data_IF_971523243279
#
_entry.id   IF_971523243279
#
_cell.length_a   1.000
_cell.length_b   1.000
_cell.length_c   1.000
_cell.angle_alpha   90.00
_cell.angle_beta   90.00
_cell.angle_gamma   90.00
#
_symmetry.space_group_name_H-M   'P 1'
#
loop_
_entity.id
_entity.type
_entity.pdbx_description
1 polymer ?
#
# COMPACT_ATOMS: atom_id res chain seq x y z
N UNK A 1 39.74 17.88 -19.61
CA UNK A 1 39.80 16.33 -19.63
C UNK A 1 38.51 16.06 -20.51
N UNK A 2 38.97 15.06 -21.27
CA UNK A 2 37.58 14.08 -22.51
C UNK A 2 37.34 13.45 -20.83
N UNK A 3 35.71 13.57 -20.89
CA UNK A 3 35.30 12.27 -20.12
C UNK A 3 35.04 11.27 -20.91
N UNK A 4 35.67 10.19 -20.57
CA UNK A 4 35.62 8.64 -21.22
C UNK A 4 34.40 8.38 -21.72
N UNK A 5 34.03 7.89 -22.89
CA UNK A 5 32.28 8.17 -23.22
C UNK A 5 32.10 6.64 -22.33
N UNK A 6 30.84 6.75 -21.78
CA UNK A 6 30.13 5.61 -21.14
C UNK A 6 29.88 4.59 -22.28
N UNK A 7 30.53 3.30 -22.33
CA UNK A 7 30.17 2.01 -22.99
C UNK A 7 28.49 1.68 -22.60
N UNK A 8 27.73 2.34 -23.78
CA UNK A 8 26.28 1.46 -24.02
C UNK A 8 26.03 0.27 -23.40
N UNK A 9 26.49 -0.34 -23.83
CA UNK A 9 27.00 -2.14 -23.71
C UNK A 9 26.89 -2.25 -21.92
N UNK A 10 27.63 -1.74 -21.16
CA UNK A 10 28.04 -1.62 -19.96
C UNK A 10 26.68 -1.12 -19.10
N UNK A 11 26.09 -0.04 -19.77
CA UNK A 11 24.64 0.44 -18.83
C UNK A 11 23.51 -0.08 -18.91
N UNK A 12 23.62 -1.00 -20.04
CA UNK A 12 22.48 -2.25 -20.83
C UNK A 12 22.62 -2.99 -19.88
N UNK A 13 23.78 -3.92 -19.93
CA UNK A 13 23.77 -4.82 -18.92
C UNK A 13 23.85 -4.68 -17.29
N UNK A 14 24.21 -3.78 -16.93
CA UNK A 14 23.59 -3.13 -15.55
C UNK A 14 22.44 -3.09 -15.23
N UNK A 15 21.65 -2.35 -16.12
CA UNK A 15 20.05 -2.64 -16.19
C UNK A 15 19.34 -3.49 -16.01
N UNK A 16 19.38 -4.42 -16.79
CA UNK A 16 19.39 -5.87 -17.10
C UNK A 16 19.60 -6.42 -15.88
N UNK A 17 20.23 -6.55 -15.18
CA UNK A 17 20.84 -6.97 -14.04
C UNK A 17 20.10 -6.67 -12.76
N UNK A 18 20.13 -5.18 -12.69
CA UNK A 18 19.35 -4.65 -11.82
C UNK A 18 17.71 -4.99 -11.76
N UNK A 19 17.47 -5.00 -12.84
CA UNK A 19 15.93 -5.54 -13.38
C UNK A 19 15.55 -6.84 -12.80
N UNK A 20 16.59 -7.89 -13.28
CA UNK A 20 16.80 -9.51 -12.78
C UNK A 20 16.42 -9.33 -10.97
N UNK A 21 17.70 -8.73 -10.70
CA UNK A 21 17.49 -8.59 -8.88
C UNK A 21 16.10 -8.14 -8.44
N UNK A 22 15.47 -6.44 -8.72
CA UNK A 22 14.27 -6.36 -8.62
C UNK A 22 13.23 -7.59 -8.61
N UNK A 23 13.32 -8.17 -9.16
CA UNK A 23 12.66 -9.56 -9.03
C UNK A 23 12.45 -10.63 -8.04
N UNK A 24 14.24 -10.31 -7.51
CA UNK A 24 13.58 -11.37 -6.42
C UNK A 24 12.82 -10.78 -5.57
N UNK A 25 12.76 -11.33 -4.05
CA UNK A 25 11.96 -10.70 -2.47
C UNK A 25 13.11 -10.09 -2.32
N UNK A 26 13.52 -8.96 -1.93
CA UNK A 26 14.11 -8.56 -1.22
C UNK A 26 14.33 -8.91 0.71
N UNK A 27 15.61 -9.17 0.67
CA UNK A 27 15.96 -9.94 2.09
C UNK A 27 16.71 -8.84 2.96
N UNK A 28 16.13 -8.73 3.83
CA UNK A 28 16.91 -7.46 4.36
C UNK A 28 17.74 -7.74 5.74
N UNK A 29 17.69 -9.74 5.68
CA UNK A 29 18.10 -10.33 6.89
C UNK A 29 18.55 -9.52 8.41
N UNK A 30 17.48 -9.24 9.14
CA UNK A 30 17.30 -8.67 10.50
C UNK A 30 17.88 -6.99 10.50
N UNK A 31 17.84 -6.35 9.30
CA UNK A 31 18.09 -5.28 9.10
C UNK A 31 15.98 -4.45 9.26
N UNK A 32 16.04 -3.53 9.71
CA UNK A 32 15.01 -2.71 10.39
C UNK A 32 14.97 -1.72 8.93
N UNK A 33 14.30 -1.79 7.74
CA UNK A 33 14.32 -0.50 6.87
C UNK A 33 12.82 0.91 7.33
N UNK A 34 13.47 1.81 7.64
CA UNK A 34 12.42 3.06 7.54
C UNK A 34 12.48 3.67 7.18
N UNK A 35 11.28 4.40 6.75
CA UNK A 35 10.66 5.12 5.87
C UNK A 35 9.43 5.88 5.97
N UNK A 36 9.40 7.53 5.68
CA UNK A 36 7.91 8.06 6.03
C UNK A 36 7.29 7.78 4.78
N UNK A 37 5.91 8.21 4.61
CA UNK A 37 5.18 8.41 3.55
C UNK A 37 4.23 9.84 4.31
N UNK A 38 4.08 10.56 3.18
CA UNK A 38 3.66 11.85 2.73
C UNK A 38 2.96 11.76 2.03
N UNK A 39 2.08 12.17 2.35
CA UNK A 39 0.54 12.52 1.75
C UNK A 39 0.46 14.25 1.44
N UNK A 40 0.47 13.86 -0.06
CA UNK A 40 0.44 15.40 -0.16
C UNK A 40 -0.77 16.11 -1.40
N UNK A 41 -1.51 15.09 -1.63
CA UNK A 41 -2.98 15.24 -2.08
C UNK A 41 -3.51 15.92 -1.52
N UNK A 42 -3.59 17.54 -2.53
CA UNK A 42 -4.97 18.70 -2.03
C UNK A 42 -5.31 19.27 -3.10
N UNK A 43 -6.89 18.94 -3.31
CA UNK A 43 -7.54 19.40 -4.74
C UNK A 43 -7.03 20.70 -5.14
N UNK A 44 -7.37 21.43 -6.05
CA UNK A 44 -7.58 22.26 -6.60
C UNK A 44 -8.22 23.55 -5.40
N UNK A 45 -7.84 25.18 -5.25
CA UNK A 45 -9.03 25.67 -4.34
C UNK A 45 -10.71 25.38 -4.90
N UNK A 46 -10.31 25.54 -6.15
CA UNK A 46 -11.62 25.76 -6.75
C UNK A 46 -12.38 24.26 -6.52
N UNK A 47 -11.82 23.05 -7.10
CA UNK A 47 -12.20 21.86 -6.98
C UNK A 47 -12.54 21.92 -5.47
N UNK A 48 -11.97 22.18 -4.00
CA UNK A 48 -12.48 22.20 -2.92
C UNK A 48 -13.79 23.05 -2.38
N UNK A 49 -13.51 24.06 -3.09
CA UNK A 49 -14.83 25.11 -3.17
C UNK A 49 -16.02 24.60 -3.61
N UNK A 50 -16.01 23.72 -4.65
CA UNK A 50 -16.72 22.70 -5.28
C UNK A 50 -17.60 21.61 -4.32
N UNK A 51 -16.30 21.14 -4.14
CA UNK A 51 -17.00 19.97 -2.48
C UNK A 51 -17.35 20.37 -1.54
N UNK A 52 -17.07 21.71 -1.02
CA UNK A 52 -17.72 22.16 0.17
C UNK A 52 -19.54 22.71 -0.39
N UNK A 53 -19.27 22.99 -1.29
CA UNK A 53 -20.43 23.81 -2.15
C UNK A 53 -21.85 22.28 -1.77
N UNK A 54 -21.12 21.01 -2.49
CA UNK A 54 -21.63 19.79 -2.75
C UNK A 54 -22.22 19.38 -1.44
N UNK A 55 -21.97 19.52 -0.30
CA UNK A 55 -21.90 19.08 0.97
C UNK A 55 -22.74 20.17 2.28
N UNK A 56 -23.36 21.37 1.45
CA UNK A 56 -24.01 22.44 1.99
C UNK A 56 -25.50 21.71 2.59
N UNK A 57 -25.66 21.17 3.39
CA UNK A 57 -27.36 20.80 4.31
C UNK A 57 -27.03 19.30 4.26
N UNK A 58 -26.00 18.62 3.83
CA UNK A 58 -26.09 17.14 3.81
C UNK A 58 -25.16 16.79 4.76
N UNK A 59 -25.49 15.93 5.67
CA UNK A 59 -25.06 15.77 7.22
C UNK A 59 -24.38 14.22 6.67
N UNK A 60 -24.87 13.59 5.96
CA UNK A 60 -24.35 11.95 5.86
C UNK A 60 -23.39 11.80 4.08
N UNK A 61 -23.12 13.45 3.64
CA UNK A 61 -22.40 13.41 2.23
C UNK A 61 -21.30 12.42 2.23
N UNK A 62 -20.87 11.69 1.69
CA UNK A 62 -19.32 10.85 1.76
C UNK A 62 -18.28 11.68 1.71
N UNK A 63 -18.50 12.45 0.75
CA UNK A 63 -17.03 13.88 0.60
C UNK A 63 -16.56 14.95 1.63
N UNK A 64 -17.64 14.20 2.85
CA UNK A 64 -17.33 14.94 3.96
C UNK A 64 -15.63 14.90 4.82
N UNK A 65 -15.57 13.58 4.91
CA UNK A 65 -14.64 12.95 5.43
C UNK A 65 -12.67 13.32 4.53
N UNK A 66 -13.27 13.09 3.40
CA UNK A 66 -12.16 13.90 1.85
C UNK A 66 -11.59 15.45 2.31
N UNK A 67 -12.79 16.38 2.44
CA UNK A 67 -12.77 18.04 2.81
C UNK A 67 -12.18 17.74 4.14
N UNK A 68 -12.50 17.10 5.33
CA UNK A 68 -11.92 17.40 7.02
C UNK A 68 -10.65 16.86 6.09
N UNK A 69 -10.08 15.89 5.49
CA UNK A 69 -8.82 15.53 5.26
C UNK A 69 -7.99 16.59 4.53
N UNK A 70 -8.35 17.41 3.52
CA UNK A 70 -7.66 18.37 2.71
C UNK A 70 -7.68 19.64 3.31
N UNK A 71 -8.51 19.93 4.85
CA UNK A 71 -8.63 21.01 5.27
C UNK A 71 -7.19 20.96 6.96
N UNK A 72 -7.74 19.82 7.18
CA UNK A 72 -6.02 19.51 7.88
C UNK A 72 -4.97 19.46 7.31
N UNK A 73 -4.81 18.81 6.07
CA UNK A 73 -3.33 18.91 5.14
C UNK A 73 -3.17 20.85 4.65
N UNK A 74 -4.52 21.19 4.32
CA UNK A 74 -4.03 23.04 4.18
C UNK A 74 -3.55 23.42 5.66
N UNK A 75 -4.32 23.40 6.73
CA UNK A 75 -3.78 23.66 7.93
C UNK A 75 -1.88 23.44 8.63
N UNK A 76 -2.10 22.16 8.35
CA UNK A 76 -0.96 21.65 9.20
C UNK A 76 0.12 20.75 8.06
N UNK A 77 0.10 20.60 6.57
CA UNK A 77 1.15 20.27 6.11
C UNK A 77 0.53 19.15 5.77
N UNK A 78 1.48 17.99 4.82
CA UNK A 78 1.26 17.04 4.65
C UNK A 78 0.99 16.13 5.35
N UNK A 79 -0.03 14.79 5.46
CA UNK A 79 -0.19 13.57 6.51
C UNK A 79 1.13 13.13 6.35
N UNK A 80 1.62 12.44 7.73
CA UNK A 80 3.11 11.30 7.42
C UNK A 80 2.71 10.23 8.30
N UNK A 81 3.03 9.41 7.81
CA UNK A 81 3.03 7.96 8.76
C UNK A 81 4.48 7.38 8.54
N UNK A 82 4.98 7.27 9.48
CA UNK A 82 6.34 6.51 9.47
C UNK A 82 6.05 5.06 9.57
N UNK A 83 7.21 4.29 8.38
CA UNK A 83 6.89 3.41 8.52
C UNK A 83 8.00 2.52 9.16
N UNK A 84 8.13 1.44 9.54
CA UNK A 84 9.29 0.02 9.67
C UNK A 84 9.03 -1.08 9.04
N UNK A 85 10.35 -1.62 8.49
CA UNK A 85 10.05 -2.95 7.75
C UNK A 85 10.83 -3.72 8.19
N UNK A 86 10.55 -5.53 8.58
CA UNK A 86 11.68 -6.07 8.45
C UNK A 86 10.99 -7.26 7.89
N UNK A 87 12.22 -7.77 6.92
CA UNK A 87 11.40 -8.91 5.53
C UNK A 87 12.98 -9.56 5.64
N UNK A 88 12.24 -10.96 5.80
CA UNK A 88 13.18 -12.23 5.85
C UNK A 88 12.90 -12.90 4.93
N UNK A 89 12.23 -13.35 3.62
CA UNK A 89 11.89 -14.15 2.74
C UNK A 89 10.64 -13.64 2.81
N UNK A 90 9.74 -15.01 3.59
CA UNK A 90 8.74 -14.75 3.38
C UNK A 90 8.37 -14.52 4.66
N UNK A 91 9.05 -14.19 5.57
CA UNK A 91 9.05 -14.01 6.87
C UNK A 91 8.48 -11.95 6.32
N UNK A 92 7.55 -11.51 7.19
CA UNK A 92 8.02 -10.36 7.36
C UNK A 92 6.83 -9.31 8.12
N UNK A 93 7.11 -8.48 8.95
CA UNK A 93 6.58 -7.09 9.66
C UNK A 93 6.46 -6.01 8.98
N UNK A 94 5.19 -5.14 9.05
CA UNK A 94 5.24 -3.73 9.02
C UNK A 94 4.51 -2.82 9.92
N UNK A 95 5.44 -2.09 9.79
CA UNK A 95 4.53 -0.99 11.31
C UNK A 95 4.23 0.35 10.60
N UNK A 96 3.41 0.79 10.90
CA UNK A 96 3.08 2.30 10.50
C UNK A 96 2.70 2.94 11.40
N UNK A 97 3.17 4.27 11.88
CA UNK A 97 2.49 5.24 12.64
C UNK A 97 2.13 6.24 12.23
N UNK A 98 1.07 6.80 12.44
CA UNK A 98 0.34 7.66 11.77
C UNK A 98 0.26 9.18 12.40
N UNK A 99 0.80 10.40 11.92
CA UNK A 99 1.06 11.66 12.28
C UNK A 99 -0.15 12.79 12.55
N UNK A 100 -1.18 11.95 12.40
CA UNK A 100 -2.41 13.38 12.14
C UNK A 100 -3.81 13.08 13.07
N UNK A 101 -3.63 11.88 13.63
CA UNK A 101 -4.41 12.25 14.61
C UNK A 101 -5.95 11.55 14.67
N UNK A 102 -6.82 11.59 13.38
CA UNK A 102 -7.87 11.81 12.83
C UNK A 102 -7.68 9.89 12.38
N UNK A 103 -7.17 8.66 13.44
CA UNK A 103 -7.51 7.29 12.75
C UNK A 103 -6.63 6.59 13.95
N UNK A 104 -6.16 5.34 13.57
CA UNK A 104 -5.82 4.56 14.90
C UNK A 104 -4.45 5.37 14.71
N UNK A 105 -3.48 5.63 15.76
CA UNK A 105 -2.30 5.94 15.80
C UNK A 105 -1.35 5.11 15.27
N UNK A 106 -1.64 3.29 15.23
CA UNK A 106 -0.63 2.74 14.48
C UNK A 106 -1.61 1.80 13.94
N UNK A 107 -0.95 1.31 12.82
CA UNK A 107 -1.27 -0.58 12.18
C UNK A 107 -0.06 -0.54 12.10
N UNK A 108 0.26 -2.09 12.77
CA UNK A 108 1.27 -3.23 12.75
C UNK A 108 0.93 -4.57 12.22
N UNK A 109 1.05 -4.97 11.33
CA UNK A 109 1.15 -5.98 10.61
C UNK A 109 2.03 -6.58 10.36
N UNK A 110 2.18 -8.11 10.53
CA UNK A 110 2.96 -9.05 10.17
C UNK A 110 2.25 -10.51 9.58
N UNK A 111 3.38 -11.29 8.70
CA UNK A 111 2.99 -12.66 8.51
C UNK A 111 4.28 -13.52 8.83
N UNK A 112 4.02 -14.34 9.48
CA UNK A 112 5.20 -15.57 9.96
C UNK A 112 4.76 -17.12 9.19
N UNK A 113 5.34 -17.73 9.47
CA UNK A 113 5.15 -19.22 9.22
C UNK A 113 3.94 -19.41 9.49
N UNK A 114 3.23 -19.88 8.64
CA UNK A 114 1.70 -20.11 8.79
C UNK A 114 0.63 -19.22 9.59
N UNK A 115 0.92 -18.10 9.81
CA UNK A 115 -0.01 -17.56 10.57
C UNK A 115 0.01 -15.49 10.37
N UNK A 116 -0.85 -14.99 9.99
CA UNK A 116 -0.75 -13.43 9.91
C UNK A 116 -1.87 -12.64 10.89
N UNK A 117 -1.06 -11.69 11.20
CA UNK A 117 -1.66 -10.79 12.54
C UNK A 117 -1.70 -9.41 12.21
N UNK A 118 -2.55 -8.58 12.58
CA UNK A 118 -2.99 -7.12 12.77
C UNK A 118 -2.66 -6.83 13.97
N UNK A 119 -2.01 -5.54 14.46
CA UNK A 119 -2.63 -4.92 16.15
C UNK A 119 -2.57 -3.55 15.23
N UNK A 120 -3.72 -2.69 16.27
CA UNK A 120 -4.40 -1.27 16.58
C UNK A 120 -4.29 -1.20 17.94
N UNK A 121 -4.54 0.10 18.04
CA UNK A 121 -4.33 0.27 19.51
C UNK A 121 -5.64 -0.28 20.04
N UNK A 122 -6.79 -0.69 20.18
CA UNK A 122 -7.28 -1.36 20.72
C UNK A 122 -7.54 -3.02 20.41
N UNK A 123 -7.13 -3.07 19.15
CA UNK A 123 -7.62 -4.77 18.34
C UNK A 123 -6.37 -5.00 18.19
N UNK A 124 -6.32 -6.78 18.21
CA UNK A 124 -5.59 -7.54 17.73
C UNK A 124 -6.18 -9.02 16.76
N UNK A 125 -5.68 -8.66 15.75
CA UNK A 125 -6.45 -9.93 14.62
C UNK A 125 -5.35 -10.78 14.09
N UNK A 126 -5.55 -11.83 14.17
CA UNK A 126 -4.86 -13.58 13.77
C UNK A 126 -5.59 -14.30 13.25
N UNK A 127 -5.05 -14.76 11.96
CA UNK A 127 -5.65 -15.42 11.07
C UNK A 127 -4.35 -16.34 10.75
N UNK A 128 -4.93 -17.67 9.91
CA UNK A 128 -3.77 -18.57 9.28
C UNK A 128 -3.19 -17.63 7.74
N UNK A 129 -2.50 -18.06 7.66
CA UNK A 129 -1.83 -17.11 6.57
C UNK A 129 -2.47 -17.75 4.99
N UNK A 130 -2.77 -16.75 4.05
CA UNK A 130 -3.54 -16.78 3.27
C UNK A 130 -5.22 -17.09 3.33
N UNK A 131 -5.74 -17.02 4.47
CA UNK A 131 -7.04 -17.29 5.40
C UNK A 131 -7.19 -16.33 5.62
N UNK A 132 -7.41 -14.94 5.07
CA UNK A 132 -7.52 -13.91 5.78
C UNK A 132 -9.44 -13.34 5.94
N UNK A 133 -9.80 -12.81 7.16
CA UNK A 133 -11.03 -12.39 6.84
C UNK A 133 -11.51 -11.24 6.31
N UNK A 134 -12.97 -11.51 5.92
CA UNK A 134 -13.41 -10.31 5.18
C UNK A 134 -13.40 -9.44 5.30
N UNK A 135 -12.60 -7.87 4.58
CA UNK A 135 -12.36 -7.17 5.26
C UNK A 135 -10.61 -6.93 5.77
N UNK A 136 -9.83 -7.82 6.05
CA UNK A 136 -8.60 -7.54 6.34
C UNK A 136 -7.63 -8.17 4.85
N UNK A 137 -7.25 -7.43 4.63
CA UNK A 137 -5.60 -7.24 3.33
C UNK A 137 -4.46 -7.83 3.67
N UNK A 138 -3.98 -8.67 4.20
CA UNK A 138 -2.80 -8.80 4.99
C UNK A 138 -1.89 -9.06 3.38
N UNK A 139 -2.08 -9.63 2.34
CA UNK A 139 -1.61 -9.70 0.88
C UNK A 139 -1.01 -8.47 0.05
N UNK A 140 -1.97 -7.62 0.32
CA UNK A 140 -1.83 -5.88 -0.09
C UNK A 140 -1.25 -5.43 0.53
N UNK A 141 -0.46 -6.02 1.68
CA UNK A 141 0.55 -5.25 2.43
C UNK A 141 1.71 -5.60 2.27
N UNK A 142 2.14 -6.59 1.69
CA UNK A 142 3.27 -7.18 1.29
C UNK A 142 3.69 -6.45 0.05
N UNK A 143 2.61 -6.66 -1.19
CA UNK A 143 2.26 -6.02 -1.88
C UNK A 143 3.06 -4.18 -1.73
N UNK A 144 2.47 -3.84 -0.82
CA UNK A 144 2.85 -2.13 -0.98
C UNK A 144 4.41 -2.32 -0.34
N UNK A 145 4.20 -2.78 0.83
CA UNK A 145 6.07 -3.25 0.98
C UNK A 145 7.35 -3.10 0.01
N UNK A 146 6.37 -3.72 -1.17
CA UNK A 146 7.63 -4.07 -2.12
C UNK A 146 7.75 -3.08 -2.93
N UNK A 147 6.77 -2.29 -3.49
CA UNK A 147 6.36 -1.77 -4.39
C UNK A 147 7.30 -0.57 -3.52
N UNK A 148 7.16 -0.02 -2.31
CA UNK A 148 7.38 1.02 -1.48
C UNK A 148 8.93 0.91 -1.84
N UNK A 149 9.48 -0.60 -0.87
CA UNK A 149 10.65 -0.57 -1.23
C UNK A 149 11.57 -0.62 -2.32
N UNK A 150 10.93 -1.49 -3.64
CA UNK A 150 11.51 -1.40 -4.86
C UNK A 150 11.59 0.61 -5.52
N UNK A 151 10.58 1.37 -5.02
CA UNK A 151 10.60 2.98 -5.49
C UNK A 151 11.96 2.91 -4.86
N UNK A 152 12.61 2.60 -3.72
CA UNK A 152 13.32 3.58 -2.71
C UNK A 152 14.72 2.71 -3.31
N UNK A 153 14.99 1.56 -3.06
CA UNK A 153 16.39 0.71 -3.43
C UNK A 153 16.52 0.29 -4.63
N UNK A 154 15.36 0.56 -6.01
CA UNK A 154 15.86 0.66 -7.33
C UNK A 154 15.36 1.29 -8.24
N UNK A 155 14.89 2.03 -7.90
CA UNK A 155 14.17 3.06 -8.59
C UNK A 155 13.23 2.63 -9.75
N UNK A 156 12.55 1.71 -8.86
CA UNK A 156 11.21 1.23 -9.63
C UNK A 156 11.64 0.54 -11.33
N UNK A 157 13.53 -0.69 -11.15
CA UNK A 157 13.52 -1.04 -12.44
C UNK A 157 12.93 -1.80 -12.83
N UNK A 158 12.39 -3.03 -12.35
CA UNK A 158 11.47 -4.17 -11.91
C UNK A 158 10.04 -3.69 -12.21
N UNK A 159 9.54 -2.55 -12.30
CA UNK A 159 8.63 -2.13 -12.90
C UNK A 159 7.66 -3.20 -13.92
N UNK A 160 6.77 -4.22 -14.11
CA UNK A 160 6.15 -4.77 -14.70
C UNK A 160 6.63 -6.25 -14.97
N UNK A 161 7.92 -6.48 -14.19
CA UNK A 161 8.45 -8.01 -14.38
C UNK A 161 7.86 -8.97 -13.91
N UNK A 162 6.71 -8.69 -13.14
CA UNK A 162 5.62 -10.24 -12.18
C UNK A 162 4.21 -9.90 -13.71
N UNK A 163 4.60 -9.21 -14.33
CA UNK A 163 3.46 -9.25 -15.67
C UNK A 163 3.73 -8.96 -17.20
N UNK A 164 4.60 -9.80 -17.26
CA UNK A 164 5.45 -9.90 -18.25
C UNK A 164 5.52 -8.37 -19.33
N UNK A 165 5.87 -7.77 -19.04
CA UNK A 165 6.36 -6.50 -19.67
C UNK A 165 7.75 -6.37 -19.49
N UNK A 166 7.93 -6.32 -21.40
CA UNK A 166 8.92 -6.41 -22.45
C UNK A 166 9.87 -4.99 -22.33
N UNK A 167 11.35 -5.20 -22.17
CA UNK A 167 11.95 -3.47 -22.53
C UNK A 167 11.74 -3.84 -24.20
N UNK A 168 11.05 -2.48 -24.99
CA UNK A 168 10.84 -2.44 -26.16
C UNK A 168 11.94 -1.38 -26.63
N UNK A 169 12.54 -0.60 -26.09
CA UNK A 169 13.51 0.64 -26.49
C UNK A 169 14.66 0.74 -25.69
N UNK A 170 16.25 0.54 -25.32
CA UNK A 170 17.08 0.88 -24.38
C UNK A 170 18.05 2.00 -25.75
N UNK A 171 18.33 3.24 -24.76
CA UNK A 171 19.21 3.99 -25.43
C UNK A 171 20.04 4.52 -24.20
N UNK A 172 21.68 4.89 -25.00
CA UNK A 172 22.34 5.33 -24.13
C UNK A 172 22.75 6.78 -24.78
N UNK A 173 22.83 7.74 -23.90
CA UNK A 173 23.71 9.17 -24.47
C UNK A 173 24.84 9.75 -23.50
N UNK A 174 25.64 9.68 -24.11
CA UNK A 174 26.82 10.28 -22.59
C UNK A 174 26.47 9.60 -21.35
N UNK A 175 26.31 9.83 -20.31
CA UNK A 175 26.17 9.65 -19.32
C UNK A 175 24.55 9.81 -18.75
N UNK A 176 23.65 9.84 -19.92
CA UNK A 176 22.33 9.40 -19.53
C UNK A 176 21.52 8.39 -20.47
N UNK A 177 20.45 7.76 -19.70
CA UNK A 177 19.64 6.27 -20.33
C UNK A 177 18.48 6.50 -20.23
N UNK A 178 17.93 5.91 -21.58
CA UNK A 178 16.21 6.39 -21.40
C UNK A 178 15.89 4.40 -21.49
N UNK A 179 14.80 3.81 -21.04
CA UNK A 179 14.53 2.67 -21.38
C UNK A 179 12.79 2.81 -20.95
N UNK A 180 12.26 2.24 -22.07
CA UNK A 180 10.91 1.98 -22.77
C UNK A 180 10.72 0.50 -22.29
N UNK A 181 9.22 0.25 -20.87
CA UNK A 181 9.13 -0.89 -21.13
C UNK A 181 7.30 -1.31 -21.70
N UNK A 182 6.83 -1.73 -22.06
CA UNK A 182 5.52 -1.99 -22.45
C UNK A 182 5.04 -3.41 -21.93
N UNK A 183 3.76 -3.74 -21.76
CA UNK A 183 2.84 -4.61 -21.72
C UNK A 183 1.75 -4.25 -21.89
N UNK A 184 2.00 -5.26 -23.51
CA UNK A 184 0.59 -5.07 -24.58
C UNK A 184 0.20 -3.65 -24.83
N UNK A 185 -1.11 -3.21 -25.40
CA UNK A 185 -1.13 -1.99 -25.58
C UNK A 185 -1.51 -0.69 -24.93
N UNK A 186 -1.97 -1.52 -23.74
CA UNK A 186 -2.30 -0.75 -22.71
C UNK A 186 -1.91 -0.17 -21.77
N UNK A 187 -0.43 -0.24 -21.65
CA UNK A 187 0.36 -0.20 -20.89
C UNK A 187 1.46 -0.37 -21.27
N UNK A 188 2.14 1.48 -20.71
CA UNK A 188 3.91 1.67 -21.25
C UNK A 188 4.28 2.47 -20.11
N UNK A 189 5.89 2.57 -19.79
CA UNK A 189 6.45 3.24 -19.18
C UNK A 189 7.78 3.69 -19.66
N UNK A 190 8.15 4.92 -19.61
CA UNK A 190 9.53 5.27 -19.95
C UNK A 190 10.53 5.84 -18.26
N UNK A 191 11.60 5.07 -18.32
CA UNK A 191 12.30 4.82 -17.37
C UNK A 191 13.77 6.12 -17.44
N UNK A 192 13.78 7.11 -17.02
CA UNK A 192 15.06 7.82 -17.71
C UNK A 192 16.31 8.09 -16.14
N UNK A 193 17.28 7.64 -15.97
CA UNK A 193 18.43 8.10 -15.64
C UNK A 193 19.58 8.37 -15.90
N UNK A 194 21.32 8.41 -15.22
CA UNK A 194 22.42 8.69 -15.58
C UNK A 194 23.03 7.54 -15.01
N UNK A 195 24.06 7.28 -15.51
CA UNK A 195 25.32 6.58 -15.20
C UNK A 195 26.59 7.09 -14.41
N UNK A 196 27.04 6.44 -13.64
CA UNK A 196 27.97 7.77 -12.19
C UNK A 196 29.33 6.66 -12.78
N UNK A 197 29.92 6.95 -13.39
CA UNK A 197 31.59 6.50 -13.33
C UNK A 197 32.43 5.86 -12.13
N UNK A 198 31.96 7.49 -11.20
CA UNK A 198 32.43 7.35 -9.49
C UNK A 198 31.85 5.75 -9.42
N UNK A 199 30.93 5.12 -9.18
CA UNK A 199 30.13 4.26 -8.68
C UNK A 199 29.87 3.36 -9.36
N UNK A 200 30.42 3.22 -10.83
CA UNK A 200 30.61 1.97 -11.26
C UNK A 200 28.98 1.43 -11.60
N UNK A 201 28.08 2.30 -11.54
CA UNK A 201 26.51 2.07 -11.54
C UNK A 201 25.80 3.16 -12.49
N UNK A 202 24.51 2.70 -12.82
CA UNK A 202 23.39 3.43 -13.27
C UNK A 202 22.47 4.61 -12.04
N UNK A 203 21.73 5.03 -12.16
CA UNK A 203 20.72 5.79 -11.15
C UNK A 203 19.44 5.54 -11.67
N UNK A 204 18.12 5.39 -11.56
CA UNK A 204 16.96 6.17 -12.07
C UNK A 204 16.45 7.28 -11.59
N UNK A 205 16.29 8.33 -12.48
CA UNK A 205 16.16 9.51 -11.94
C UNK A 205 14.44 9.53 -12.28
N UNK A 206 13.64 9.49 -13.01
CA UNK A 206 12.35 9.78 -13.71
C UNK A 206 11.72 7.96 -14.23
N UNK A 207 10.52 7.93 -13.55
CA UNK A 207 9.74 7.08 -14.63
C UNK A 207 8.28 7.54 -14.82
N UNK A 208 8.05 7.71 -15.96
CA UNK A 208 6.77 8.20 -16.54
C UNK A 208 5.87 7.27 -17.00
N UNK A 209 4.35 6.88 -16.36
CA UNK A 209 3.37 6.38 -17.90
C UNK A 209 2.93 7.22 -18.90
N UNK A 210 3.53 6.23 -19.11
CA UNK A 210 3.03 7.19 -21.01
C UNK A 210 1.64 6.34 -21.76
N UNK A 211 1.51 4.85 -21.24
CA UNK A 211 0.31 4.09 -21.19
C UNK A 211 0.14 3.57 -20.18
N UNK A 212 -1.88 3.90 -20.30
CA UNK A 212 -2.50 3.20 -18.71
C UNK A 212 -3.78 2.92 -18.99
N UNK A 213 -4.31 2.03 -18.55
CA UNK A 213 -5.62 1.36 -18.61
C UNK A 213 -6.46 2.64 -18.21
N UNK A 214 -5.89 3.64 -17.13
CA UNK A 214 -6.51 4.61 -16.71
C UNK A 214 -5.60 5.45 -16.96
N UNK A 215 -6.51 6.32 -17.68
CA UNK A 215 -5.99 7.70 -18.21
C UNK A 215 -5.45 8.90 -17.32
N UNK A 216 -5.90 8.45 -15.44
CA UNK A 216 -5.46 9.37 -14.62
C UNK A 216 -4.06 9.35 -13.95
N UNK A 217 -3.47 8.18 -14.53
CA UNK A 217 -2.25 7.50 -14.69
C UNK A 217 -1.25 8.14 -15.73
N UNK A 218 -2.03 8.36 -16.92
CA UNK A 218 -0.90 9.04 -18.26
C UNK A 218 -0.54 10.41 -18.20
N UNK A 219 0.59 10.28 -18.41
CA UNK A 219 1.37 11.65 -17.85
C UNK A 219 1.94 11.82 -16.33
N UNK A 220 1.93 10.97 -15.45
CA UNK A 220 2.21 10.86 -14.11
C UNK A 220 3.71 10.36 -14.48
N UNK A 221 4.47 11.07 -12.75
CA UNK A 221 5.99 10.53 -12.57
C UNK A 221 5.70 10.45 -11.75
N UNK A 222 7.01 9.63 -11.71
CA UNK A 222 7.94 9.21 -10.36
C UNK A 222 9.27 9.71 -10.16
N UNK A 223 9.82 10.46 -9.38
CA UNK A 223 11.06 11.27 -9.50
C UNK A 223 12.05 10.45 -8.67
N UNK A 224 12.95 10.17 -8.85
CA UNK A 224 14.00 9.32 -7.44
C UNK A 224 15.00 10.62 -7.30
N UNK A 225 14.86 10.77 -6.13
CA UNK A 225 15.98 12.05 -6.11
C UNK A 225 17.01 11.32 -5.00
N UNK A 226 18.05 12.19 -4.25
CA UNK A 226 19.06 12.22 -3.58
C UNK A 226 19.59 11.02 -3.13
N UNK A 227 20.04 9.85 -4.44
CA UNK A 227 20.65 8.56 -4.34
C UNK A 227 21.96 8.67 -3.32
N UNK A 228 22.08 7.82 -1.97
CA UNK A 228 22.62 7.59 -1.28
C UNK A 228 23.46 6.23 -0.78
N UNK A 229 24.34 5.84 -0.46
CA UNK A 229 24.90 4.70 -0.20
C UNK A 229 24.70 4.24 1.08
N UNK A 230 24.02 3.44 1.44
CA UNK A 230 23.69 2.67 2.69
C UNK A 230 24.36 1.84 3.25
N UNK A 231 25.52 1.74 3.94
CA UNK A 231 26.42 0.83 4.27
C UNK A 231 26.34 -0.58 4.92
N UNK A 232 25.26 -0.66 5.83
CA UNK A 232 24.32 -1.85 6.68
C UNK A 232 23.61 -2.70 5.48
N UNK A 233 23.54 -2.35 4.27
CA UNK A 233 22.70 -2.80 3.40
C UNK A 233 23.20 -3.16 2.05
N UNK A 234 24.68 -2.51 2.29
CA UNK A 234 26.08 -2.40 0.67
C UNK A 234 25.29 -1.80 -0.10
N UNK A 235 24.05 -1.04 0.06
CA UNK A 235 23.22 -0.19 -1.14
C UNK A 235 22.97 0.75 -1.58
N UNK A 236 22.82 1.10 -2.50
CA UNK A 236 22.53 2.80 -3.15
C UNK A 236 21.05 2.59 -2.80
N UNK A 237 20.48 3.80 -2.25
CA UNK A 237 18.81 4.26 -1.78
C UNK A 237 18.36 5.71 -2.26
N UNK A 238 17.01 5.62 -3.06
CA UNK A 238 16.75 7.01 -2.91
C UNK A 238 16.43 7.64 -1.73
N UNK A 239 16.97 8.60 -1.49
CA UNK A 239 16.81 9.42 -0.01
C UNK A 239 15.06 10.13 -0.51
N UNK A 240 14.68 10.41 -1.46
CA UNK A 240 13.40 10.69 -1.83
C UNK A 240 12.58 10.19 -2.80
N UNK A 241 11.15 9.89 -2.85
CA UNK A 241 10.60 9.27 -4.21
C UNK A 241 9.22 10.67 -3.98
N UNK A 242 9.58 10.83 -5.14
CA UNK A 242 8.15 11.97 -5.47
C UNK A 242 6.96 11.70 -6.79
N UNK A 243 6.27 10.79 -5.94
CA UNK A 243 5.05 10.89 -6.86
C UNK A 243 4.25 11.97 -7.40
N UNK A 244 3.78 12.34 -8.78
CA UNK A 244 3.10 13.57 -9.42
C UNK A 244 2.04 12.94 -10.12
N UNK A 245 0.78 13.53 -9.92
CA UNK A 245 -0.07 13.17 -10.79
C UNK A 245 0.11 13.88 -12.68
N UNK A 246 -0.72 13.70 -13.28
CA UNK A 246 -0.38 13.78 -14.28
C UNK A 246 -0.49 15.94 -14.97
N UNK A 247 -0.84 16.58 -14.10
CA UNK A 247 -1.02 17.93 -13.75
C UNK A 247 0.59 18.34 -13.18
N UNK A 248 1.50 17.39 -12.62
CA UNK A 248 2.63 17.88 -11.72
C UNK A 248 2.72 17.81 -10.65
N UNK A 249 1.14 17.70 -10.36
CA UNK A 249 1.27 17.88 -8.67
C UNK A 249 1.91 16.82 -7.86
N UNK A 250 2.23 17.15 -6.88
CA UNK A 250 3.14 15.95 -5.78
C UNK A 250 1.48 15.37 -5.04
N UNK A 251 1.55 13.85 -5.54
CA UNK A 251 0.35 13.26 -4.26
C UNK A 251 0.90 12.64 -3.25
N UNK A 252 2.20 12.04 -3.33
CA UNK A 252 2.96 10.87 -2.44
C UNK A 252 4.48 11.06 -2.90
N UNK A 253 4.88 10.91 -1.33
CA UNK A 253 6.62 11.69 -0.85
C UNK A 253 6.76 10.16 -0.48
N UNK A 254 7.73 9.39 -0.66
CA UNK A 254 8.48 8.45 0.45
C UNK A 254 9.94 8.93 0.58
N UNK A 255 10.33 9.51 1.84
CA UNK A 255 11.72 9.82 2.75
C UNK A 255 11.73 8.33 2.87
N UNK A 256 13.04 8.35 2.61
CA UNK A 256 14.23 6.82 3.25
C UNK A 256 14.68 7.65 4.71
N UNK A 257 14.32 7.37 5.76
CA UNK A 257 14.98 7.56 6.98
C UNK A 257 16.49 6.87 7.23
N UNK A 258 16.60 5.48 7.91
CA UNK A 258 17.72 4.41 7.93
C UNK A 258 17.56 3.39 7.69
N UNK A 259 18.33 2.29 7.62
CA UNK A 259 18.81 1.23 7.84
C UNK A 259 19.04 1.44 9.29
N UNK A 260 18.09 0.45 10.11
CA UNK A 260 19.16 0.17 11.48
C UNK A 260 19.67 -1.34 11.54
N UNK A 261 20.54 -1.45 12.31
CA UNK A 261 20.95 -2.95 12.45
C UNK A 261 19.92 -3.16 13.87
N UNK A 262 19.57 -4.80 14.30
CA UNK A 262 18.98 -5.26 15.12
C UNK A 262 20.23 -6.35 15.14
N UNK A 263 21.12 -6.32 15.91
CA UNK A 263 21.93 -6.60 16.35
C UNK A 263 21.58 -7.84 17.10
N UNK A 264 21.05 -8.04 17.77
CA UNK A 264 20.29 -9.48 18.45
C UNK A 264 18.46 -10.44 18.12
N UNK A 265 17.83 -9.21 17.05
CA UNK A 265 16.40 -9.61 16.87
C UNK A 265 15.77 -10.26 15.55
N UNK A 266 15.81 -11.84 16.17
CA UNK A 266 15.38 -12.59 14.68
C UNK A 266 14.04 -12.27 14.26
N UNK A 267 14.02 -11.87 13.36
CA UNK A 267 12.54 -11.51 12.47
C UNK A 267 11.69 -12.72 12.93
N UNK A 268 12.06 -14.24 12.80
CA UNK A 268 11.54 -15.04 13.33
C UNK A 268 10.45 -15.07 14.33
N UNK A 269 11.12 -14.20 15.46
CA UNK A 269 10.61 -13.82 16.62
C UNK A 269 9.40 -12.49 16.23
N UNK A 270 9.86 -11.47 15.77
CA UNK A 270 9.26 -10.28 15.46
C UNK A 270 8.09 -10.59 14.62
N UNK A 271 7.73 -11.50 14.08
CA UNK A 271 6.41 -12.14 13.52
C UNK A 271 5.42 -13.11 13.98
N UNK A 272 5.89 -13.13 15.02
CA UNK A 272 4.57 -14.22 16.45
C UNK A 272 3.71 -13.09 16.87
N UNK A 273 2.09 -13.69 16.41
CA UNK A 273 1.23 -12.95 17.23
C UNK A 273 1.53 -12.27 18.61
N UNK A 274 1.47 -11.03 19.01
CA UNK A 274 1.83 -10.79 20.66
C UNK A 274 0.87 -11.21 21.37
N UNK A 275 1.59 -11.51 22.82
CA UNK A 275 0.82 -12.24 23.68
C UNK A 275 0.69 -11.05 24.82
N UNK A 276 -0.82 -11.40 25.17
CA UNK A 276 -1.18 -9.91 25.84
C UNK A 276 -0.65 -10.26 27.41
N UNK A 277 -0.17 -8.94 27.70
CA UNK A 277 0.41 -8.59 29.37
C UNK A 277 1.85 -9.06 29.14
N UNK A 278 2.04 -9.40 27.68
CA UNK A 278 3.94 -9.69 27.40
C UNK A 278 4.53 -8.31 26.66
N UNK A 279 5.31 -7.96 26.77
CA UNK A 279 6.51 -7.33 26.05
C UNK A 279 6.26 -7.70 24.40
N UNK A 280 5.70 -6.65 23.51
CA UNK A 280 5.94 -7.08 22.07
C UNK A 280 7.16 -6.41 21.68
N UNK A 281 8.20 -6.28 21.14
CA UNK A 281 9.59 -6.39 20.79
C UNK A 281 9.79 -4.71 20.06
N UNK A 282 8.69 -4.65 19.17
CA UNK A 282 8.60 -3.64 18.55
C UNK A 282 7.95 -2.20 19.36
N UNK A 283 6.90 -3.01 20.08
CA UNK A 283 5.88 -2.07 20.66
C UNK A 283 5.63 -1.90 21.96
N UNK A 284 6.24 -2.78 22.84
CA UNK A 284 6.39 -2.57 24.35
C UNK A 284 5.07 -3.62 24.78
N UNK A 285 4.47 -3.17 26.23
CA UNK A 285 3.62 -4.32 25.95
C UNK A 285 2.46 -3.82 25.28
N UNK A 286 1.17 -4.86 25.04
CA UNK A 286 0.35 -4.87 24.12
C UNK A 286 -0.75 -4.97 25.01
N UNK A 287 -1.51 -3.95 25.05
CA UNK A 287 -2.55 -3.73 25.80
C UNK A 287 -3.94 -3.45 24.79
N UNK A 288 -4.88 -4.52 24.42
CA UNK A 288 -6.03 -4.22 23.76
C UNK A 288 -7.10 -4.35 24.37
N UNK A 289 -8.67 -3.56 23.72
CA UNK A 289 -9.57 -3.88 24.44
C UNK A 289 -10.27 -5.39 23.88
N UNK A 290 -9.93 -5.49 22.55
CA UNK A 290 -10.27 -6.66 21.74
C UNK A 290 -9.15 -7.56 21.21
N UNK A 291 -9.48 -9.07 21.09
CA UNK A 291 -8.50 -9.50 20.21
C UNK A 291 -9.56 -10.47 19.06
N UNK A 292 -9.50 -10.72 17.92
CA UNK A 292 -10.28 -11.74 17.16
C UNK A 292 -9.51 -12.60 16.67
N UNK A 293 -9.76 -13.70 17.01
CA UNK A 293 -8.94 -15.02 16.30
C UNK A 293 -9.57 -16.04 15.50
N UNK A 294 -9.13 -15.97 14.44
CA UNK A 294 -9.81 -16.64 13.07
C UNK A 294 -9.45 -17.60 12.43
N UNK A 295 -8.16 -18.39 13.14
CA UNK A 295 -7.74 -19.60 13.05
C UNK A 295 -8.49 -20.96 13.33
N UNK A 296 -9.52 -20.81 14.08
CA UNK A 296 -10.71 -21.47 14.63
C UNK A 296 -11.53 -20.90 13.80
N UNK A 297 -11.98 -22.51 13.05
CA UNK A 297 -13.52 -22.61 12.78
C UNK A 297 -14.36 -21.77 12.68
N UNK A 298 -14.63 -21.08 13.98
CA UNK A 298 -15.39 -20.43 14.50
C UNK A 298 -14.42 -19.29 15.31
N UNK A 299 -14.36 -17.92 14.34
CA UNK A 299 -13.54 -16.97 15.87
C UNK A 299 -14.08 -17.00 16.21
N UNK A 300 -12.60 -16.45 17.39
CA UNK A 300 -13.00 -15.72 18.53
C UNK A 300 -12.92 -14.41 19.10
N UNK A 301 -14.13 -13.98 19.70
CA UNK A 301 -13.77 -12.29 19.65
C UNK A 301 -13.26 -12.34 21.35
N UNK A 302 -12.97 -11.70 21.97
CA UNK A 302 -12.39 -11.88 23.14
C UNK A 302 -12.40 -10.59 23.79
N UNK A 303 -13.34 -10.07 24.91
CA UNK A 303 -13.30 -8.39 25.03
C UNK A 303 -12.06 -8.35 26.57
N UNK A 304 -11.40 -7.65 26.48
CA UNK A 304 -10.55 -7.23 27.86
C UNK A 304 -10.81 -6.50 28.88
N UNK A 305 -10.91 -6.39 29.85
CA UNK A 305 -11.65 -5.33 30.67
C UNK A 305 -10.29 -4.83 30.73
N UNK A 306 -10.64 -3.02 31.63
CA UNK A 306 -8.91 -2.41 31.89
C UNK A 306 -8.06 -2.77 32.85
N UNK A 307 -8.66 -3.75 34.12
CA UNK A 307 -7.62 -4.89 34.45
C UNK A 307 -7.31 -5.84 33.93
N UNK A 308 -7.42 -5.72 32.78
CA UNK A 308 -6.65 -7.29 31.96
C UNK A 308 -7.48 -8.29 31.69
N UNK A 309 -8.31 -8.49 32.25
CA UNK A 309 -9.29 -10.10 32.71
C UNK A 309 -10.04 -10.01 31.29
N UNK A 310 -10.26 -11.02 30.93
CA UNK A 310 -11.16 -11.60 29.91
C UNK A 310 -12.82 -11.28 30.74
N UNK A 311 -13.51 -10.09 29.66
CA UNK A 311 -14.75 -9.80 30.07
C UNK A 311 -15.99 -10.74 29.60
N UNK A 312 -15.64 -10.50 28.26
CA UNK A 312 -16.33 -11.55 27.38
C UNK A 312 -15.96 -12.57 26.50
N UNK A 313 -16.07 -13.55 25.62
CA UNK A 313 -16.00 -14.13 24.58
C UNK A 313 -16.87 -14.31 23.93
N UNK A 314 -17.16 -14.26 22.75
CA UNK A 314 -18.40 -14.20 21.68
C UNK A 314 -17.19 -15.09 20.26
N UNK A 315 -18.48 -16.19 19.63
CA UNK A 315 -18.07 -16.11 18.91
C UNK A 315 -17.77 -15.29 17.46
N UNK A 316 -16.78 -15.10 16.41
CA UNK A 316 -17.20 -13.97 15.59
C UNK A 316 -17.66 -14.60 14.82
N UNK A 317 -19.01 -13.83 14.80
CA UNK A 317 -20.10 -13.88 13.75
C UNK A 317 -20.00 -13.54 12.18
N UNK A 318 -18.58 -13.73 11.54
CA UNK A 318 -18.67 -13.11 10.42
C UNK A 318 -20.06 -13.19 9.56
N UNK A 319 -20.76 -12.07 9.47
CA UNK A 319 -21.69 -11.57 8.54
C UNK A 319 -21.48 -12.84 7.22
N UNK A 320 -21.55 -13.86 7.26
CA UNK A 320 -22.21 -15.00 6.03
C UNK A 320 -23.67 -14.40 5.70
N UNK A 321 -23.61 -13.37 4.67
CA UNK A 321 -24.92 -12.80 4.10
C UNK A 321 -25.42 -14.29 4.14
N UNK A 322 -26.68 -14.30 5.02
CA UNK A 322 -26.93 -15.98 5.11
C UNK A 322 -27.36 -16.04 3.98
N UNK A 323 -27.19 -17.43 3.21
CA UNK A 323 -27.83 -18.46 1.91
C UNK A 323 -29.65 -18.02 1.86
N UNK A 324 -29.78 -17.87 3.24
CA UNK A 324 -31.24 -17.52 3.58
C UNK A 324 -31.60 -16.23 3.66
N UNK A 325 -30.84 -15.36 4.29
CA UNK A 325 -31.28 -14.26 3.75
C UNK A 325 -31.10 -13.15 2.69
N UNK A 326 -30.27 -13.90 1.97
CA UNK A 326 -30.06 -13.49 -0.01
C UNK A 326 -31.52 -13.76 0.08
N UNK A 327 -32.12 -15.14 -0.10
CA UNK A 327 -32.85 -16.47 -0.35
C UNK A 327 -34.43 -15.39 -0.68
N UNK A 328 -34.48 -15.12 0.88
CA UNK A 328 -35.38 -14.23 1.39
C UNK A 328 -35.45 -12.83 0.73
N UNK A 329 -34.66 -12.32 0.80
CA UNK A 329 -34.49 -11.44 0.34
C UNK A 329 -34.73 -11.47 -1.62
N UNK A 330 -34.60 -12.35 -2.45
CA UNK A 330 -34.90 -12.53 -3.44
C UNK A 330 -36.22 -13.11 -3.97
N UNK A 331 -36.54 -13.73 -2.95
CA UNK A 331 -37.98 -14.25 -2.69
C UNK A 331 -38.98 -12.92 -2.58
N UNK A 332 -38.67 -11.93 -1.57
CA UNK A 332 -39.33 -10.70 -1.20
C UNK A 332 -39.44 -9.24 -2.63
N UNK A 333 -38.18 -9.69 -3.05
CA UNK A 333 -37.93 -8.63 -4.60
C UNK A 333 -38.81 -9.31 -5.64
N UNK A 334 -38.95 -10.71 -6.39
CA UNK A 334 -39.49 -11.41 -6.96
C UNK A 334 -41.32 -11.26 -6.51
N UNK A 335 -41.95 -10.96 -5.36
CA UNK A 335 -42.65 -11.38 -4.72
C UNK A 335 -43.38 -9.71 -5.71
N UNK A 336 -42.97 -8.55 -4.83
CA UNK A 336 -42.76 -7.25 -5.35
C UNK A 336 -42.96 -6.93 -6.44
N UNK A 337 -42.12 -7.57 -7.34
CA UNK A 337 -42.48 -7.30 -9.21
C UNK A 337 -43.32 -7.77 -9.36
N UNK A 338 -44.39 -8.84 -8.80
CA UNK A 338 -45.52 -9.99 -9.84
C UNK A 338 -46.26 -9.07 -9.18
N UNK A 339 -46.35 -8.72 -7.71
CA UNK A 339 -47.45 -7.44 -7.50
C UNK A 339 -47.65 -6.49 -8.26
N UNK A 340 -46.77 -5.61 -8.51
CA UNK A 340 -46.21 -4.25 -9.33
C UNK A 340 -46.79 -4.64 -10.79
N UNK A 341 -46.33 -5.77 -11.63
CA UNK A 341 -46.93 -6.26 -13.05
C UNK A 341 -48.36 -6.71 -12.47
N UNK A 342 -49.01 -7.41 -12.00
CA UNK A 342 -50.56 -7.57 -11.00
C UNK A 342 -51.21 -6.30 -11.19
N UNK A 343 -50.77 -5.34 -10.45
CA UNK A 343 -51.13 -3.62 -10.46
C UNK A 343 -51.41 -3.47 -11.69
N UNK A 344 -50.46 -3.32 -12.13
CA UNK A 344 -50.51 -2.89 -13.94
C UNK A 344 -51.20 -3.34 -14.55
N UNK A 345 -51.42 -4.31 -14.59
CA UNK A 345 -52.13 -5.38 -15.68
C UNK A 345 -53.76 -5.52 -15.11
N UNK A 346 -54.10 -5.04 -13.95
CA UNK A 346 -55.00 -4.50 -13.53
C UNK A 346 -55.68 -3.06 -13.68
N UNK A 347 -54.67 -2.25 -13.35
CA UNK A 347 -55.17 -0.79 -13.76
C UNK A 347 -55.48 -0.26 -15.47
N UNK A 348 -54.51 -1.39 -16.35
CA UNK A 348 -54.76 -1.75 -17.68
C UNK A 348 -56.35 -2.01 -18.12
N UNK A 349 -56.70 -3.08 -17.37
CA UNK A 349 -58.15 -3.54 -17.35
C UNK A 349 -59.52 -2.35 -17.07
N UNK A 350 -59.04 -1.76 -15.91
CA UNK A 350 -60.08 -0.36 -15.48
C UNK A 350 -59.96 0.46 -16.64
N UNK A 351 -59.14 0.95 -17.76
CA UNK A 351 -59.14 1.97 -18.40
C UNK A 351 -59.78 1.16 -20.10
N UNK A 352 -60.28 -0.35 -20.14
CA UNK A 352 -60.64 -0.65 -20.90
C UNK A 352 -62.43 -0.72 -21.10
N UNK A 353 -63.10 -0.12 -19.74
CA UNK A 353 -64.19 -0.02 -19.03
C UNK A 353 -64.34 0.95 -18.69
#
# INVERSE_FOLDING_TARGET
GAQDAVDPAEVEAWFHQERAHASEIFDLHGLQFRYAIEHRDIPSKESLEQMRAAVVGRPDHPLRRDIETFDRRLRNGPDVTECSVWLDSDLWRWNRTFGFGNGPEFIDIAAGDGVTWSLSPDQLNIADRGAAPPGYAYDESITTIRRDLGQLLNGSIGIGVDSEAEITDFSVSKDRWRCRIERGPEWAVVLEGHWSAQSGRGFVDILRYQQNRSSDYVGATIEFLSWRFESKENRWIAGEVVERDRTGRSTRVLVFRNVAGQDTIDVSTLVKPPVLGEPDPVRGFVRVSRVEDHRKKIGQEISIGSDGNITDRRPTVYGKSSRVVRLVGWTVLVALICGFVGLRLYRGKQKEI
#
